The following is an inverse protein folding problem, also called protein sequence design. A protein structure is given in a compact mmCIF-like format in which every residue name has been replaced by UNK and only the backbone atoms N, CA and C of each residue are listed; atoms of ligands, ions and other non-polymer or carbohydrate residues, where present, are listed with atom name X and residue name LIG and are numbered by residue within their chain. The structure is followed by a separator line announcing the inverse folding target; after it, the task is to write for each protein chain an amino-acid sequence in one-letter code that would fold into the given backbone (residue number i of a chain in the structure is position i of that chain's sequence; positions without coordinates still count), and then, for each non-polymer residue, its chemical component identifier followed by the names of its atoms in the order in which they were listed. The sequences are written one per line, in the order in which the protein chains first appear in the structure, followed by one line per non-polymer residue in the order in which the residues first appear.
data_IF_190752212405
#
_entry.id   IF_190752212405
#
_cell.length_a   1.000
_cell.length_b   1.000
_cell.length_c   1.000
_cell.angle_alpha   90.00
_cell.angle_beta   90.00
_cell.angle_gamma   90.00
#
_symmetry.space_group_name_H-M   'P 1'
#
loop_
_entity.id
_entity.type
_entity.pdbx_description
1 polymer ?
#
# COMPACT_ATOMS: atom_id res chain seq x y z
N UNK A 1 36.44 33.38 -12.71
CA UNK A 1 35.57 32.47 -13.09
C UNK A 1 34.73 32.59 -14.45
N UNK A 2 34.66 31.56 -15.88
CA UNK A 2 33.35 31.88 -16.82
C UNK A 2 32.44 30.70 -16.41
N UNK A 3 31.08 31.56 -16.13
CA UNK A 3 29.90 31.13 -15.96
C UNK A 3 29.04 30.88 -16.95
N UNK A 4 28.43 29.65 -16.92
CA UNK A 4 27.00 29.58 -18.36
C UNK A 4 26.11 28.91 -17.57
N UNK A 5 24.81 29.51 -18.33
CA UNK A 5 23.49 29.50 -17.47
C UNK A 5 22.94 28.87 -18.32
N UNK A 6 22.04 27.53 -17.74
CA UNK A 6 20.93 26.95 -18.83
C UNK A 6 19.68 26.90 -18.27
N UNK A 7 18.33 27.70 -18.37
CA UNK A 7 17.24 27.75 -17.70
C UNK A 7 16.02 26.86 -18.17
N UNK A 8 15.21 26.56 -17.67
CA UNK A 8 14.61 25.68 -17.69
C UNK A 8 12.88 25.90 -17.05
N UNK A 9 12.14 26.08 -17.95
CA UNK A 9 10.46 26.61 -17.48
C UNK A 9 10.27 25.89 -15.76
N UNK A 10 9.61 26.21 -15.41
CA UNK A 10 8.89 25.70 -14.05
C UNK A 10 8.15 24.15 -13.67
N UNK A 11 8.07 23.51 -13.44
CA UNK A 11 7.60 22.22 -13.37
C UNK A 11 7.59 21.22 -13.63
N UNK A 12 7.01 20.05 -13.34
CA UNK A 12 7.12 18.82 -13.66
C UNK A 12 7.13 17.97 -15.07
N UNK A 13 6.42 18.46 -15.55
CA UNK A 13 6.60 18.66 -17.09
C UNK A 13 8.14 18.67 -17.96
N UNK A 14 9.15 19.54 -17.20
CA UNK A 14 10.29 19.34 -17.65
C UNK A 14 11.46 17.99 -17.42
N UNK A 15 10.80 17.23 -16.60
CA UNK A 15 11.12 16.19 -15.96
C UNK A 15 11.06 14.90 -16.74
N UNK A 16 11.79 15.04 -18.29
CA UNK A 16 11.81 14.05 -18.77
C UNK A 16 13.00 13.76 -20.00
N UNK A 17 12.99 13.04 -20.79
CA UNK A 17 14.40 12.94 -21.54
C UNK A 17 14.86 13.92 -22.71
N UNK A 18 13.62 14.67 -23.00
CA UNK A 18 13.94 15.34 -24.15
C UNK A 18 14.64 16.63 -23.80
N UNK A 19 14.17 17.31 -22.31
CA UNK A 19 14.99 18.04 -21.48
C UNK A 19 16.60 17.76 -21.33
N UNK A 20 16.49 16.68 -20.47
CA UNK A 20 17.99 16.14 -20.60
C UNK A 20 18.77 15.91 -22.28
N UNK A 21 18.13 16.15 -22.96
CA UNK A 21 19.23 16.15 -24.65
C UNK A 21 19.49 17.23 -24.51
N UNK A 22 18.11 18.39 -24.42
CA UNK A 22 18.64 19.80 -24.79
C UNK A 22 19.96 20.33 -23.70
N UNK A 23 19.86 19.84 -22.50
CA UNK A 23 21.20 19.92 -21.36
C UNK A 23 22.32 19.56 -22.15
N UNK A 24 22.64 18.08 -22.53
CA UNK A 24 23.67 17.44 -23.21
C UNK A 24 23.79 18.56 -24.56
N UNK A 25 23.11 19.19 -25.11
CA UNK A 25 23.51 20.10 -26.65
C UNK A 25 23.79 21.21 -26.06
N UNK A 26 23.81 21.44 -24.72
CA UNK A 26 24.20 23.12 -24.54
C UNK A 26 25.34 23.11 -23.82
N UNK A 27 25.72 21.50 -23.47
CA UNK A 27 27.10 21.09 -22.54
C UNK A 27 28.13 20.47 -23.91
N UNK A 28 27.61 20.63 -24.75
CA UNK A 28 28.73 20.51 -25.66
C UNK A 28 29.10 21.60 -26.66
N UNK A 29 28.08 22.75 -26.64
CA UNK A 29 28.00 23.93 -27.15
C UNK A 29 28.96 24.88 -26.42
N UNK A 30 29.01 24.87 -25.25
CA UNK A 30 29.75 25.39 -23.83
C UNK A 30 31.15 25.01 -23.85
N UNK A 31 31.58 23.41 -24.72
CA UNK A 31 32.80 22.71 -24.35
C UNK A 31 32.44 22.20 -23.31
N UNK A 32 31.78 21.74 -22.37
CA UNK A 32 32.35 21.59 -20.51
C UNK A 32 32.94 19.96 -20.80
N UNK A 33 33.65 19.88 -20.21
CA UNK A 33 34.54 18.63 -19.91
C UNK A 33 34.03 18.23 -18.65
N UNK A 34 34.75 16.37 -18.60
CA UNK A 34 34.33 15.52 -17.50
C UNK A 34 34.79 16.60 -16.28
N UNK A 35 35.70 17.51 -16.37
CA UNK A 35 36.21 18.29 -14.77
C UNK A 35 35.41 19.38 -14.97
N UNK A 36 34.46 20.23 -15.61
CA UNK A 36 33.90 21.13 -15.63
C UNK A 36 33.14 20.59 -13.95
N UNK A 37 32.23 21.96 -13.47
CA UNK A 37 31.58 21.77 -12.48
C UNK A 37 29.58 21.57 -13.17
N UNK A 38 29.27 21.19 -12.58
CA UNK A 38 27.80 21.19 -13.08
C UNK A 38 26.82 21.10 -12.07
N UNK A 39 26.14 22.63 -11.65
CA UNK A 39 25.42 23.33 -10.45
C UNK A 39 23.92 23.10 -11.08
N UNK A 40 23.34 22.32 -10.42
CA UNK A 40 22.04 22.23 -9.87
C UNK A 40 21.32 22.94 -8.96
N UNK A 41 20.86 24.45 -9.67
CA UNK A 41 20.16 25.08 -8.98
C UNK A 41 18.73 25.63 -8.66
N UNK A 42 18.17 24.61 -7.98
CA UNK A 42 16.28 24.77 -7.95
C UNK A 42 16.10 23.89 -6.88
N UNK A 43 14.80 23.60 -7.21
CA UNK A 43 14.11 22.81 -6.29
C UNK A 43 14.24 20.64 -6.56
N UNK A 44 13.61 20.29 -6.48
CA UNK A 44 13.33 18.61 -6.65
C UNK A 44 13.67 18.33 -8.02
N UNK A 45 12.53 19.06 -9.27
CA UNK A 45 12.84 18.45 -10.22
C UNK A 45 13.97 19.04 -11.26
N UNK A 46 15.11 19.63 -10.97
CA UNK A 46 16.27 20.57 -11.09
C UNK A 46 17.21 19.62 -10.35
N UNK A 47 17.21 18.96 -9.46
CA UNK A 47 18.21 18.28 -8.68
C UNK A 47 17.70 17.17 -9.40
N UNK A 48 17.21 16.67 -9.63
CA UNK A 48 16.77 14.99 -10.68
C UNK A 48 17.47 15.63 -11.58
N UNK A 49 16.97 16.21 -12.68
CA UNK A 49 17.00 16.20 -13.96
C UNK A 49 18.64 16.12 -14.44
N UNK A 50 19.25 17.52 -13.33
CA UNK A 50 20.41 17.87 -13.43
C UNK A 50 21.82 16.15 -12.81
N UNK A 51 21.52 15.87 -11.79
CA UNK A 51 21.99 14.94 -11.53
C UNK A 51 21.85 13.89 -12.76
N UNK A 52 20.68 13.61 -12.91
CA UNK A 52 20.92 12.28 -13.98
C UNK A 52 22.19 12.69 -15.21
N UNK A 53 21.47 14.44 -15.77
CA UNK A 53 22.30 14.76 -16.70
C UNK A 53 23.60 14.64 -16.32
N UNK A 54 24.43 14.84 -15.10
CA UNK A 54 25.84 14.81 -14.63
C UNK A 54 26.12 13.79 -14.58
N UNK A 55 25.19 12.81 -14.32
CA UNK A 55 25.79 10.62 -14.04
C UNK A 55 26.17 10.80 -15.63
N UNK A 56 25.30 10.70 -16.74
CA UNK A 56 25.52 10.55 -17.87
C UNK A 56 26.44 11.05 -19.14
N UNK A 57 26.72 12.38 -18.79
CA UNK A 57 27.33 13.39 -19.64
C UNK A 57 28.96 13.06 -19.60
N UNK A 58 29.48 12.67 -20.38
CA UNK A 58 30.69 12.02 -20.64
C UNK A 58 30.74 10.70 -18.93
N UNK A 59 29.75 10.36 -19.15
CA UNK A 59 29.72 9.11 -17.75
C UNK A 59 29.94 9.47 -16.35
N UNK A 60 30.10 10.93 -16.18
CA UNK A 60 30.06 11.58 -15.02
C UNK A 60 30.54 12.78 -15.16
N UNK A 61 30.07 13.59 -14.01
CA UNK A 61 31.00 14.85 -14.35
C UNK A 61 30.63 15.71 -12.41
N UNK A 62 31.61 16.41 -12.36
CA UNK A 62 31.22 16.85 -10.96
C UNK A 62 29.27 17.61 -10.62
N UNK A 63 29.02 17.31 -9.70
CA UNK A 63 28.17 17.66 -9.33
C UNK A 63 28.07 18.16 -7.97
N UNK A 64 27.45 20.33 -7.86
CA UNK A 64 26.91 20.20 -6.75
C UNK A 64 25.48 21.10 -6.78
N UNK A 65 24.59 20.86 -5.77
CA UNK A 65 23.18 20.62 -5.71
C UNK A 65 23.49 21.97 -4.73
N UNK A 66 22.57 22.93 -5.38
CA UNK A 66 21.87 24.15 -4.95
C UNK A 66 20.40 24.26 -4.45
N UNK A 67 19.73 23.43 -3.48
CA UNK A 67 18.12 23.28 -3.02
C UNK A 67 17.64 24.74 -2.57
N UNK A 68 16.88 24.95 -4.01
CA UNK A 68 16.39 25.95 -3.21
C UNK A 68 14.18 25.80 -2.77
N UNK A 69 14.02 24.48 -2.88
CA UNK A 69 12.57 24.28 -1.68
C UNK A 69 12.87 23.83 -0.92
N UNK A 70 12.03 24.36 0.17
CA UNK A 70 12.17 22.62 1.70
C UNK A 70 11.86 21.23 1.37
N UNK A 71 11.39 21.43 0.36
CA UNK A 71 11.44 19.94 0.04
C UNK A 71 12.67 19.34 -0.41
N UNK A 72 13.17 20.16 -1.50
CA UNK A 72 14.78 19.76 -1.91
C UNK A 72 15.99 19.99 -0.86
N UNK A 73 15.69 20.45 -0.12
CA UNK A 73 17.04 20.71 1.00
C UNK A 73 16.69 19.54 2.07
N UNK A 74 15.32 19.37 2.91
CA UNK A 74 15.22 18.11 3.56
C UNK A 74 15.49 16.41 2.87
N UNK A 75 14.76 16.55 1.69
CA UNK A 75 14.88 15.26 0.74
C UNK A 75 15.38 15.30 -0.53
N UNK A 76 14.65 15.80 -1.40
CA UNK A 76 15.09 15.50 -3.05
C UNK A 76 16.36 15.95 -3.38
N UNK A 77 17.55 16.73 -3.12
CA UNK A 77 18.55 16.82 -3.24
C UNK A 77 19.68 15.70 -2.48
N UNK A 78 18.96 14.90 -1.87
CA UNK A 78 19.89 14.27 -0.64
C UNK A 78 19.65 12.54 -0.92
N UNK A 79 20.87 12.17 -0.70
CA UNK A 79 20.50 10.66 -1.13
C UNK A 79 20.85 10.32 -2.50
N UNK A 80 21.24 11.04 -3.42
CA UNK A 80 21.65 10.32 -5.12
C UNK A 80 20.61 9.48 -6.06
N UNK A 81 19.16 9.64 -5.64
CA UNK A 81 18.48 9.41 -7.03
C UNK A 81 18.49 10.17 -7.67
N UNK A 82 18.31 10.27 -9.21
CA UNK A 82 17.89 11.21 -10.08
C UNK A 82 17.19 10.51 -11.02
N UNK A 83 16.40 10.86 -10.87
CA UNK A 83 15.39 10.37 -12.41
C UNK A 83 14.83 11.18 -13.28
N UNK A 84 14.18 10.94 -14.41
CA UNK A 84 13.31 11.93 -15.31
C UNK A 84 12.16 10.55 -15.38
N UNK A 85 11.04 11.41 -15.85
CA UNK A 85 9.58 10.56 -15.99
C UNK A 85 9.56 10.13 -17.94
N UNK A 86 8.96 8.99 -17.87
CA UNK A 86 8.63 8.46 -19.00
C UNK A 86 7.33 8.47 -19.38
N UNK A 87 6.62 8.61 -20.33
CA UNK A 87 4.89 9.33 -19.98
C UNK A 87 4.25 9.94 -19.59
N UNK A 88 3.21 8.78 -18.37
CA UNK A 88 3.01 9.16 -17.11
C UNK A 88 3.30 8.38 -15.99
N UNK A 89 4.37 7.79 -15.97
CA UNK A 89 5.18 7.05 -15.16
C UNK A 89 6.38 7.81 -14.27
N UNK A 90 6.32 8.22 -13.04
CA UNK A 90 7.07 9.32 -12.92
C UNK A 90 8.35 8.53 -12.27
N UNK A 91 9.38 9.28 -12.40
CA UNK A 91 10.99 8.35 -11.89
C UNK A 91 11.50 7.29 -12.47
N UNK A 92 10.89 7.05 -13.26
CA UNK A 92 11.28 5.62 -14.00
C UNK A 92 12.72 5.29 -14.61
N UNK A 93 13.74 6.50 -15.28
CA UNK A 93 14.49 6.26 -15.59
C UNK A 93 15.42 7.07 -15.02
N UNK A 94 16.41 6.48 -14.41
CA UNK A 94 17.22 6.95 -13.26
C UNK A 94 18.67 6.56 -13.25
N UNK A 95 19.28 7.12 -12.27
CA UNK A 95 20.85 6.91 -11.86
C UNK A 95 20.90 7.12 -10.12
N UNK A 96 21.78 6.45 -9.96
CA UNK A 96 22.21 6.40 -8.63
C UNK A 96 23.36 7.26 -8.36
N UNK A 97 23.25 8.38 -8.55
CA UNK A 97 24.64 9.46 -8.31
C UNK A 97 24.51 10.61 -7.70
N UNK A 98 25.53 10.64 -6.47
CA UNK A 98 25.70 11.39 -5.28
C UNK A 98 26.50 12.72 -6.03
N UNK A 99 25.96 13.98 -5.38
CA UNK A 99 27.07 15.28 -5.82
C UNK A 99 27.89 15.38 -4.84
N UNK A 100 29.00 16.06 -5.15
CA UNK A 100 30.03 16.60 -4.12
C UNK A 100 29.72 17.41 -3.22
N UNK A 101 29.05 18.17 -3.56
CA UNK A 101 28.43 19.11 -2.06
C UNK A 101 26.75 19.20 -2.38
N UNK A 102 26.27 19.05 -1.64
CA UNK A 102 24.85 19.75 -1.07
C UNK A 102 24.95 20.80 -0.54
N UNK A 103 24.35 22.43 -0.92
CA UNK A 103 24.84 23.74 -0.49
C UNK A 103 23.30 24.17 -0.29
N UNK A 104 23.19 24.33 1.12
CA UNK A 104 21.24 24.12 1.72
C UNK A 104 21.62 26.05 2.33
N UNK A 105 20.88 26.68 2.15
CA UNK A 105 20.76 28.19 2.34
C UNK A 105 19.13 28.32 2.57
N UNK A 106 18.76 28.72 3.69
CA UNK A 106 17.62 28.67 4.13
C UNK A 106 16.67 29.93 3.52
N UNK A 107 17.58 30.78 3.19
CA UNK A 107 17.21 32.44 3.00
C UNK A 107 15.95 31.75 1.37
N UNK A 108 16.87 30.91 0.62
CA UNK A 108 15.79 30.70 -0.41
C UNK A 108 14.33 30.63 -0.24
N UNK A 109 13.84 30.17 1.15
CA UNK A 109 12.49 29.68 1.42
C UNK A 109 11.60 30.90 1.67
N UNK A 110 12.64 31.66 1.51
CA UNK A 110 11.96 33.10 2.21
C UNK A 110 10.79 33.67 1.28
N UNK A 111 11.17 33.10 -0.35
CA UNK A 111 10.14 33.76 -1.67
C UNK A 111 9.25 32.06 -2.17
N UNK A 112 9.40 31.26 -1.18
CA UNK A 112 8.67 29.88 -1.23
C UNK A 112 6.79 30.47 -1.28
N UNK A 113 5.79 29.99 -1.93
CA UNK A 113 4.55 29.42 -2.16
C UNK A 113 4.28 29.17 -0.35
N UNK A 114 3.13 29.37 0.34
CA UNK A 114 2.87 28.51 1.26
C UNK A 114 2.03 27.18 0.89
N UNK A 115 2.36 26.75 0.15
CA UNK A 115 2.09 25.43 -0.80
C UNK A 115 3.31 24.59 -0.97
N UNK A 116 4.23 25.24 -1.47
CA UNK A 116 5.59 24.75 -1.27
C UNK A 116 6.20 24.65 -0.44
N UNK A 117 6.05 25.41 0.99
CA UNK A 117 6.61 25.50 2.07
C UNK A 117 5.86 24.06 2.74
N UNK A 118 4.25 24.05 2.67
CA UNK A 118 3.75 22.36 3.40
C UNK A 118 4.52 21.26 2.44
N UNK A 119 4.94 21.32 1.45
CA UNK A 119 5.49 20.32 0.86
C UNK A 119 6.67 19.75 1.47
N UNK A 120 7.79 20.15 1.46
CA UNK A 120 9.01 20.60 2.40
C UNK A 120 8.76 19.94 3.67
N UNK A 121 7.68 20.79 3.97
CA UNK A 121 7.68 20.63 5.76
C UNK A 121 6.68 19.21 6.52
N UNK A 122 5.72 19.12 5.63
CA UNK A 122 5.41 17.76 5.91
C UNK A 122 6.52 16.28 5.11
N UNK A 123 7.58 16.65 4.66
CA UNK A 123 8.73 15.44 5.08
C UNK A 123 9.75 15.81 5.83
N UNK A 124 9.98 16.65 6.18
CA UNK A 124 10.73 16.84 7.42
C UNK A 124 10.04 16.37 8.55
N UNK A 125 8.22 16.68 8.63
CA UNK A 125 7.95 15.77 9.49
C UNK A 125 8.00 14.92 9.58
N UNK A 126 7.20 13.73 8.23
CA UNK A 126 7.91 12.33 8.02
C UNK A 126 9.02 11.58 9.00
N UNK A 127 10.01 12.55 8.03
CA UNK A 127 11.63 12.30 8.84
C UNK A 127 11.33 12.51 10.35
N UNK A 128 10.46 13.15 10.97
CA UNK A 128 10.42 12.89 12.50
C UNK A 128 10.02 12.15 13.16
N UNK A 129 8.51 11.56 12.11
CA UNK A 129 7.79 10.15 12.55
C UNK A 129 8.59 9.15 12.75
N UNK A 130 9.65 8.93 11.53
CA UNK A 130 10.46 7.82 11.59
C UNK A 130 11.49 7.42 12.60
N UNK A 131 12.04 8.80 12.95
CA UNK A 131 13.50 8.90 13.43
C UNK A 131 13.79 9.67 14.45
N UNK A 132 13.53 10.78 14.42
CA UNK A 132 13.53 11.93 15.28
C UNK A 132 12.29 12.85 16.15
N UNK A 133 11.87 11.93 17.37
CA UNK A 133 11.24 12.77 18.11
C UNK A 133 10.76 14.34 18.75
N UNK A 134 12.47 14.99 18.80
CA UNK A 134 12.56 16.21 19.05
C UNK A 134 12.26 17.19 17.37
N UNK A 135 12.39 16.49 16.72
CA UNK A 135 12.03 17.28 15.21
C UNK A 135 10.87 16.95 15.15
N UNK A 136 10.10 16.27 15.36
CA UNK A 136 8.51 15.58 15.53
C UNK A 136 7.50 17.20 16.19
N UNK A 137 8.68 16.80 17.41
CA UNK A 137 8.03 17.91 18.33
C UNK A 137 8.15 19.18 17.86
N UNK A 138 9.49 19.89 17.34
CA UNK A 138 10.19 21.31 17.13
C UNK A 138 8.92 21.60 15.94
N UNK A 139 8.67 21.09 15.19
CA UNK A 139 7.70 20.72 13.80
C UNK A 139 6.34 21.42 14.32
N UNK A 140 6.18 20.49 15.29
CA UNK A 140 4.05 20.08 16.23
C UNK A 140 4.34 21.87 16.89
N UNK A 141 5.29 22.15 17.87
CA UNK A 141 5.08 23.65 18.39
C UNK A 141 5.31 25.24 18.06
N UNK A 142 5.84 24.53 16.96
CA UNK A 142 5.96 25.73 16.04
C UNK A 142 5.77 26.22 14.47
N UNK A 143 4.63 25.31 13.98
CA UNK A 143 3.93 25.57 12.63
C UNK A 143 3.90 26.47 12.56
N UNK A 144 3.12 27.27 12.99
CA UNK A 144 3.18 29.27 12.87
C UNK A 144 4.47 29.64 12.18
N UNK A 145 5.41 29.80 13.10
CA UNK A 145 6.32 30.52 13.10
C UNK A 145 7.35 29.91 11.29
N UNK A 146 7.28 28.55 11.56
CA UNK A 146 7.97 27.60 10.66
C UNK A 146 7.46 28.07 9.39
N UNK A 147 5.84 27.76 9.40
CA UNK A 147 5.39 28.57 7.79
C UNK A 147 5.19 30.05 7.94
N UNK A 148 5.86 30.94 8.92
CA UNK A 148 6.18 32.39 8.39
C UNK A 148 7.57 32.41 8.28
N UNK A 149 8.42 31.50 7.52
CA UNK A 149 9.43 31.19 7.27
C UNK A 149 10.57 32.29 8.47
N UNK A 150 10.54 31.80 9.46
CA UNK A 150 11.53 32.12 10.46
C UNK A 150 13.12 30.91 10.69
N UNK A 151 14.10 31.84 10.20
CA UNK A 151 15.01 31.24 9.32
C UNK A 151 15.85 30.73 10.27
N UNK A 152 16.18 30.83 12.08
CA UNK A 152 16.46 30.21 13.13
C UNK A 152 15.68 28.30 12.86
N UNK A 153 14.42 28.61 12.77
CA UNK A 153 13.99 27.44 13.70
C UNK A 153 13.72 26.24 11.54
N UNK A 154 13.65 27.18 10.90
CA UNK A 154 14.28 26.35 9.29
C UNK A 154 15.20 26.13 9.31
N UNK A 155 16.51 26.49 9.92
CA UNK A 155 17.58 25.72 9.87
C UNK A 155 18.17 24.70 10.98
N UNK A 156 17.26 24.69 11.91
CA UNK A 156 16.76 23.68 12.82
C UNK A 156 16.17 22.51 12.06
N UNK A 157 15.02 23.09 11.58
CA UNK A 157 13.96 21.76 10.75
C UNK A 157 14.84 20.82 9.96
N UNK A 158 15.60 22.09 8.84
CA UNK A 158 15.81 21.29 8.14
C UNK A 158 17.43 20.59 8.12
N UNK A 159 18.41 20.73 9.56
CA UNK A 159 19.69 20.04 10.08
C UNK A 159 19.18 18.92 10.78
N UNK A 160 18.12 18.84 11.30
CA UNK A 160 17.61 17.43 12.07
C UNK A 160 17.30 16.87 10.92
N UNK A 161 16.29 17.25 9.57
CA UNK A 161 15.93 16.53 8.80
C UNK A 161 17.02 15.91 8.27
N UNK A 162 17.74 16.52 7.47
CA UNK A 162 18.86 16.12 6.79
C UNK A 162 19.49 15.13 7.52
N UNK A 163 20.11 15.11 9.26
CA UNK A 163 21.05 14.47 9.54
C UNK A 163 20.02 12.78 9.78
N UNK A 164 18.31 12.79 9.79
CA UNK A 164 17.98 11.83 9.45
C UNK A 164 17.75 11.12 8.32
N UNK A 165 17.93 11.59 7.11
CA UNK A 165 17.65 11.32 5.90
C UNK A 165 19.71 10.45 5.96
N UNK A 166 20.78 11.62 5.91
CA UNK A 166 21.88 11.04 5.24
C UNK A 166 22.31 9.82 6.57
N UNK A 167 21.71 9.75 7.74
CA UNK A 167 21.89 8.31 8.68
C UNK A 167 21.35 7.01 8.06
N UNK A 168 20.39 7.20 7.41
CA UNK A 168 19.86 6.01 6.46
C UNK A 168 19.92 5.85 5.14
N UNK A 169 20.68 6.71 4.37
CA UNK A 169 21.25 6.50 3.14
C UNK A 169 22.50 6.18 3.38
N UNK A 170 23.29 6.83 4.62
CA UNK A 170 24.59 6.10 4.30
C UNK A 170 24.72 4.61 5.00
N UNK A 171 23.59 4.31 5.55
CA UNK A 171 23.66 2.42 5.56
C UNK A 171 23.32 1.90 4.88
N UNK A 172 22.15 2.69 3.75
CA UNK A 172 21.89 2.11 2.56
C UNK A 172 21.28 2.88 1.01
N UNK A 173 22.54 3.18 0.37
CA UNK A 173 23.10 4.04 -0.42
C UNK A 173 22.44 3.74 -1.55
N UNK A 174 21.67 2.17 -1.57
CA UNK A 174 21.10 2.04 -3.21
C UNK A 174 19.75 1.27 -2.80
N UNK A 175 19.43 1.64 -1.73
CA UNK A 175 17.77 0.96 -1.27
C UNK A 175 17.49 -0.48 -1.53
N UNK A 176 18.13 -1.36 -0.71
CA UNK A 176 18.22 -2.07 -0.64
C UNK A 176 17.58 -3.35 0.78
N UNK A 177 17.44 -2.22 1.79
CA UNK A 177 17.23 -2.80 2.95
C UNK A 177 16.25 -1.32 3.90
N UNK A 178 17.26 -1.22 4.74
CA UNK A 178 16.94 -0.20 5.74
C UNK A 178 16.10 1.22 4.91
N UNK A 179 16.51 1.39 3.62
CA UNK A 179 16.33 2.93 3.22
C UNK A 179 14.37 2.81 3.05
N UNK A 180 13.85 1.85 3.22
CA UNK A 180 12.43 1.40 2.50
C UNK A 180 11.66 2.06 3.84
N UNK A 181 12.05 2.62 5.08
CA UNK A 181 11.55 3.07 5.99
C UNK A 181 11.14 4.52 5.42
N UNK A 182 12.11 5.31 4.48
CA UNK A 182 11.62 6.68 4.28
C UNK A 182 10.75 6.57 3.50
N UNK A 183 10.20 5.57 3.02
CA UNK A 183 8.34 5.74 2.27
C UNK A 183 7.35 5.51 3.14
N UNK A 184 7.62 5.72 3.92
CA UNK A 184 6.52 6.22 5.20
C UNK A 184 5.26 6.88 4.23
N UNK A 185 4.26 6.25 4.10
CA UNK A 185 3.43 7.76 3.37
C UNK A 185 3.40 7.37 1.99
N UNK A 186 4.34 6.70 1.43
CA UNK A 186 4.11 6.86 -0.23
C UNK A 186 3.37 5.89 -0.82
N UNK A 187 3.28 4.80 -0.49
CA UNK A 187 2.74 3.75 -0.78
C UNK A 187 1.24 4.43 -1.16
N UNK A 188 0.45 4.86 -0.51
CA UNK A 188 -0.85 5.51 -0.30
C UNK A 188 -1.34 6.96 -0.37
N UNK A 189 0.57 7.46 -0.68
CA UNK A 189 0.70 9.00 -1.09
C UNK A 189 0.50 9.23 -2.64
N UNK A 190 1.42 7.56 -2.99
CA UNK A 190 1.25 7.52 -4.74
C UNK A 190 0.18 7.43 -5.55
N UNK A 191 -0.85 6.06 -4.84
CA UNK A 191 -2.11 5.85 -5.39
C UNK A 191 -3.22 7.17 -5.25
N UNK A 192 -2.65 7.70 -4.20
CA UNK A 192 -4.36 9.03 -3.74
C UNK A 192 -3.74 9.76 -5.46
N UNK A 193 -1.86 10.24 -5.36
CA UNK A 193 -1.82 11.29 -6.27
C UNK A 193 -2.12 10.65 -7.71
N UNK A 194 -2.00 9.12 -8.17
CA UNK A 194 -2.37 8.77 -9.24
C UNK A 194 -4.31 8.53 -9.57
N UNK A 195 -5.00 8.53 -7.98
CA UNK A 195 -6.60 8.80 -8.77
C UNK A 195 -6.55 10.22 -8.79
N UNK A 196 -6.18 11.01 -8.37
CA UNK A 196 -6.33 12.11 -8.79
C UNK A 196 -5.94 12.63 -9.73
N UNK A 197 -5.36 11.95 -10.79
CA UNK A 197 -4.63 12.37 -12.24
C UNK A 197 -3.77 13.54 -11.94
N UNK A 198 -3.09 13.82 -10.32
CA UNK A 198 -1.88 14.55 -10.53
C UNK A 198 -2.62 15.88 -10.30
N UNK A 199 -3.44 16.15 -10.60
CA UNK A 199 -4.10 17.44 -10.45
C UNK A 199 -4.79 17.55 -9.02
N UNK A 200 -4.73 19.01 -8.11
CA UNK A 200 -5.20 19.29 -7.37
C UNK A 200 -4.23 18.82 -5.99
N UNK A 201 -3.69 17.94 -5.74
CA UNK A 201 -3.10 17.12 -4.51
C UNK A 201 -1.32 17.57 -4.85
N UNK A 202 -0.35 18.20 -3.92
CA UNK A 202 0.64 17.87 -4.04
C UNK A 202 1.39 17.30 -3.22
N UNK A 203 2.37 16.50 -3.82
CA UNK A 203 3.31 15.75 -3.51
C UNK A 203 3.47 15.27 -2.14
N UNK A 204 3.61 16.38 -0.73
CA UNK A 204 3.83 16.07 0.65
C UNK A 204 2.84 15.97 0.87
N UNK A 205 1.42 16.80 0.10
CA UNK A 205 -0.22 16.72 0.81
C UNK A 205 -0.41 15.35 0.56
N UNK A 206 0.28 14.38 -0.36
CA UNK A 206 -0.39 13.29 -0.43
C UNK A 206 0.13 12.46 0.33
N UNK A 207 1.39 12.74 0.47
CA UNK A 207 2.54 11.94 1.19
C UNK A 207 1.80 11.97 3.33
N UNK A 208 1.17 12.80 3.21
CA UNK A 208 0.38 13.17 4.73
C UNK A 208 -0.91 12.39 4.60
N UNK A 209 -1.80 12.96 3.91
CA UNK A 209 -2.72 11.87 3.58
C UNK A 209 -2.40 10.21 3.76
N UNK A 210 -1.42 10.06 3.42
CA UNK A 210 -0.76 8.49 2.76
C UNK A 210 -0.22 8.11 4.38
N UNK A 211 0.14 9.05 5.43
CA UNK A 211 0.67 8.89 6.78
C UNK A 211 -0.24 8.69 7.55
N UNK A 212 -1.93 9.41 7.19
CA UNK A 212 -3.03 9.25 7.82
C UNK A 212 -3.45 7.67 7.62
N UNK A 213 -3.00 7.01 6.22
CA UNK A 213 -3.70 5.68 5.81
C UNK A 213 -3.31 4.62 7.12
N UNK A 214 -1.59 5.09 6.50
CA UNK A 214 -0.65 4.25 7.61
C UNK A 214 -0.87 4.09 9.14
N UNK A 215 -1.19 4.93 9.63
CA UNK A 215 -1.59 5.28 10.98
C UNK A 215 -2.75 4.55 11.15
N UNK A 216 -4.02 4.60 10.85
CA UNK A 216 -5.01 4.19 10.97
C UNK A 216 -4.99 2.49 10.48
N UNK A 217 -4.28 2.17 9.28
CA UNK A 217 -3.81 0.94 9.39
C UNK A 217 -2.96 0.32 10.63
N UNK A 218 -2.16 1.36 10.82
CA UNK A 218 -1.83 0.69 12.15
C UNK A 218 -2.42 0.48 13.43
N UNK A 219 -3.44 0.99 13.92
CA UNK A 219 -4.38 1.89 14.41
C UNK A 219 -5.17 -0.05 14.96
N UNK A 220 -5.80 -0.49 13.47
CA UNK A 220 -6.27 -1.35 13.28
C UNK A 220 -5.21 -2.57 13.84
N UNK A 221 -3.85 -2.52 13.08
CA UNK A 221 -3.61 -4.07 13.79
C UNK A 221 -2.61 -3.67 14.74
N UNK A 222 -2.63 -2.62 15.75
CA UNK A 222 -2.14 -2.41 17.30
C UNK A 222 -0.63 -2.12 17.27
N UNK A 223 0.23 -1.73 16.06
CA UNK A 223 0.93 -1.47 15.90
C UNK A 223 1.46 0.61 15.94
N UNK A 224 0.75 0.90 16.62
CA UNK A 224 -0.02 2.54 16.61
C UNK A 224 -0.37 2.56 17.90
N UNK A 225 -0.05 3.90 18.75
CA UNK A 225 -0.75 4.27 19.85
C UNK A 225 -1.81 5.43 18.93
N UNK A 226 -3.31 5.27 19.71
CA UNK A 226 -4.48 6.02 19.30
C UNK A 226 -4.16 7.43 19.39
N UNK A 227 -3.15 7.93 20.41
CA UNK A 227 -2.50 9.32 20.49
C UNK A 227 -2.00 10.10 19.53
N UNK A 228 -1.19 9.40 18.51
CA UNK A 228 -0.28 9.70 17.25
C UNK A 228 -1.30 9.87 16.20
N UNK A 229 -2.61 9.44 15.72
CA UNK A 229 -3.14 9.81 14.49
C UNK A 229 -3.90 11.80 15.17
N UNK A 230 -4.23 11.96 16.05
CA UNK A 230 -4.97 12.93 16.42
C UNK A 230 -3.40 14.18 16.32
N UNK A 231 -2.57 14.11 17.00
CA UNK A 231 -1.55 15.29 16.95
C UNK A 231 -0.61 15.20 15.85
N UNK A 232 -0.48 14.26 14.89
CA UNK A 232 -0.23 14.49 13.66
C UNK A 232 -1.11 15.14 12.99
N UNK A 233 -2.70 14.61 12.76
CA UNK A 233 -3.32 15.82 11.73
C UNK A 233 -3.84 17.00 12.84
N UNK A 234 -3.73 17.83 13.46
CA UNK A 234 -3.58 18.66 14.62
C UNK A 234 -2.50 19.75 13.84
N UNK A 235 -1.11 18.86 13.35
CA UNK A 235 -0.21 19.88 12.89
C UNK A 235 -0.31 19.80 11.39
N UNK A 236 -1.06 18.92 10.87
CA UNK A 236 -1.43 19.10 9.47
C UNK A 236 -2.60 20.05 9.35
N UNK A 237 -3.50 20.27 10.30
CA UNK A 237 -3.92 21.35 10.08
C UNK A 237 -3.76 22.85 10.18
N UNK A 238 -2.94 22.88 11.56
CA UNK A 238 -2.02 23.97 11.84
C UNK A 238 -1.62 24.64 10.09
N UNK A 239 -0.53 23.82 9.44
CA UNK A 239 -0.05 23.74 8.23
C UNK A 239 -1.29 24.48 7.18
N UNK A 240 -2.79 24.15 6.97
CA UNK A 240 -3.40 24.10 6.45
C UNK A 240 -3.76 23.25 5.37
N UNK A 241 -3.11 22.24 5.58
CA UNK A 241 -3.02 21.26 4.91
C UNK A 241 -4.23 20.05 4.81
N UNK A 242 -4.40 19.39 3.81
CA UNK A 242 -5.21 18.03 4.15
C UNK A 242 -5.17 17.09 4.76
N UNK A 243 -6.48 16.89 5.67
CA UNK A 243 -6.67 15.79 6.36
C UNK A 243 -7.58 14.82 6.39
N UNK A 244 -8.21 15.04 5.46
CA UNK A 244 -9.56 14.01 5.21
C UNK A 244 -9.40 13.47 4.27
N UNK A 245 -9.76 12.33 4.11
CA UNK A 245 -9.59 11.12 3.02
C UNK A 245 -11.11 10.55 2.90
N UNK A 246 -11.30 10.34 1.53
CA UNK A 246 -13.01 9.85 1.20
C UNK A 246 -13.11 8.07 1.92
N UNK A 247 -13.69 8.39 2.28
CA UNK A 247 -14.81 7.02 3.07
C UNK A 247 -14.01 5.51 2.00
N UNK A 248 -14.41 5.73 0.83
CA UNK A 248 -13.80 4.59 -0.17
C UNK A 248 -12.84 4.07 0.19
N UNK A 249 -11.49 4.63 -0.08
CA UNK A 249 -10.20 4.05 0.29
C UNK A 249 -10.20 3.74 1.90
N UNK A 250 -10.73 3.82 2.62
CA UNK A 250 -10.45 3.35 4.01
C UNK A 250 -11.68 1.74 3.98
N UNK A 251 -12.59 1.72 3.62
CA UNK A 251 -13.10 0.56 3.60
C UNK A 251 -12.17 -0.58 2.93
N UNK A 252 -11.55 -0.19 1.45
CA UNK A 252 -10.82 -0.86 0.81
C UNK A 252 -9.79 -1.55 1.61
N UNK A 253 -8.79 -0.53 2.64
CA UNK A 253 -7.94 -0.70 3.53
C UNK A 253 -8.47 -2.05 4.66
N UNK A 254 -9.82 -2.19 5.01
CA UNK A 254 -10.88 -2.43 5.91
C UNK A 254 -10.46 -3.99 5.32
N UNK A 255 -10.93 -4.12 3.93
CA UNK A 255 -11.15 -5.38 3.40
C UNK A 255 -9.97 -6.19 3.07
N UNK A 256 -8.86 -5.20 3.11
CA UNK A 256 -7.29 -5.77 2.79
C UNK A 256 -6.96 -6.27 3.77
N UNK A 257 -7.70 -6.07 5.21
CA UNK A 257 -6.82 -6.21 6.48
C UNK A 257 -7.40 -7.02 7.37
N UNK A 258 -8.80 -7.32 7.13
CA UNK A 258 -9.50 -8.07 8.23
C UNK A 258 -9.48 -9.07 7.39
N UNK A 259 -9.14 -10.21 8.26
CA UNK A 259 -9.12 -11.89 7.79
C UNK A 259 -10.42 -11.83 7.23
N UNK A 260 -10.86 -12.61 6.42
CA UNK A 260 -11.70 -13.41 5.04
C UNK A 260 -12.58 -14.18 6.06
N UNK A 261 -13.52 -13.74 6.70
CA UNK A 261 -14.56 -14.61 7.59
C UNK A 261 -15.69 -15.51 6.99
N UNK A 262 -15.13 -16.87 6.80
CA UNK A 262 -15.56 -17.55 6.07
C UNK A 262 -16.52 -18.59 6.99
N UNK A 263 -17.87 -18.93 6.30
CA UNK A 263 -18.84 -20.54 6.83
C UNK A 263 -18.38 -21.68 6.32
N UNK A 264 -18.57 -22.58 7.04
CA UNK A 264 -18.26 -23.69 6.51
C UNK A 264 -19.79 -24.71 7.25
N UNK A 265 -20.48 -24.81 6.10
CA UNK A 265 -21.98 -25.65 6.74
C UNK A 265 -21.81 -27.02 6.58
N UNK A 266 -21.94 -27.68 7.47
CA UNK A 266 -21.77 -29.05 7.19
C UNK A 266 -23.47 -29.88 7.48
N UNK A 267 -24.23 -30.39 6.74
CA UNK A 267 -25.72 -31.00 6.68
C UNK A 267 -25.47 -32.51 7.48
N UNK A 268 -27.30 -33.19 6.97
CA UNK A 268 -27.10 -34.23 7.72
C UNK A 268 -26.12 -35.28 8.32
N UNK A 269 -25.58 -36.29 9.12
CA UNK A 269 -25.11 -37.00 9.26
C UNK A 269 -23.31 -37.00 9.43
N UNK A 270 -23.14 -35.72 8.59
CA UNK A 270 -21.39 -35.53 8.93
C UNK A 270 -21.03 -34.87 10.41
N UNK A 271 -21.58 -35.33 11.06
CA UNK A 271 -21.36 -34.77 12.42
C UNK A 271 -20.88 -36.80 13.11
N UNK A 272 -21.42 -37.59 12.43
CA UNK A 272 -21.09 -39.08 12.75
C UNK A 272 -20.11 -39.42 11.74
N UNK A 273 -18.72 -38.25 11.15
CA UNK A 273 -17.90 -39.33 10.33
C UNK A 273 -16.88 -39.47 11.09
N UNK A 274 -16.06 -40.58 10.32
CA UNK A 274 -15.05 -41.18 11.66
C UNK A 274 -15.74 -42.42 12.03
N UNK A 275 -16.81 -42.85 12.36
CA UNK A 275 -18.08 -43.74 12.58
C UNK A 275 -18.51 -44.43 12.04
N UNK A 276 -19.45 -43.80 10.78
CA UNK A 276 -20.30 -44.01 10.23
C UNK A 276 -19.70 -44.23 8.49
N UNK A 277 -19.32 -45.56 8.08
CA UNK A 277 -19.16 -46.08 6.87
C UNK A 277 -18.00 -45.30 6.78
N UNK A 278 -16.74 -46.06 7.24
CA UNK A 278 -15.34 -45.34 7.31
C UNK A 278 -14.61 -45.60 5.76
N UNK A 279 -15.29 -46.71 5.18
CA UNK A 279 -14.91 -47.01 3.84
C UNK A 279 -15.13 -46.28 2.89
N UNK A 280 -16.27 -45.19 3.14
CA UNK A 280 -16.48 -44.67 1.63
C UNK A 280 -16.17 -43.22 2.54
N UNK A 281 -16.41 -42.59 3.47
CA UNK A 281 -16.63 -41.53 3.93
C UNK A 281 -15.23 -40.75 4.54
N UNK A 282 -14.12 -41.57 4.45
CA UNK A 282 -13.04 -41.95 5.47
C UNK A 282 -12.94 -42.27 7.02
N UNK A 283 -11.78 -42.29 7.60
CA UNK A 283 -12.01 -42.36 9.08
C UNK A 283 -11.60 -40.93 9.65
N UNK A 284 -11.33 -40.00 9.18
CA UNK A 284 -11.42 -38.59 10.07
C UNK A 284 -12.98 -38.01 10.26
N UNK A 285 -12.91 -37.66 11.68
CA UNK A 285 -14.04 -36.97 12.28
C UNK A 285 -14.32 -35.56 11.94
N UNK A 286 -15.01 -35.06 11.74
CA UNK A 286 -15.66 -33.75 11.55
C UNK A 286 -14.77 -32.61 12.03
N UNK A 287 -14.57 -33.05 13.20
CA UNK A 287 -13.26 -32.52 14.52
C UNK A 287 -12.17 -32.05 13.88
N UNK A 288 -11.85 -33.05 13.69
CA UNK A 288 -10.84 -33.50 12.49
C UNK A 288 -10.64 -32.15 11.29
N UNK A 289 -11.16 -32.31 10.52
CA UNK A 289 -11.23 -31.37 9.49
C UNK A 289 -11.14 -30.31 9.76
N UNK A 290 -12.34 -29.64 10.74
CA UNK A 290 -12.50 -28.73 11.21
C UNK A 290 -11.02 -27.73 11.44
N UNK A 291 -10.14 -28.72 12.05
CA UNK A 291 -8.60 -28.74 12.53
C UNK A 291 -8.13 -27.94 11.45
N UNK A 292 -8.00 -28.99 10.53
CA UNK A 292 -6.86 -28.64 9.70
C UNK A 292 -7.55 -27.55 8.61
N UNK A 293 -8.78 -27.49 8.63
CA UNK A 293 -9.28 -26.17 8.22
C UNK A 293 -8.75 -24.83 8.38
N UNK A 294 -9.16 -24.90 9.85
CA UNK A 294 -8.73 -23.77 10.74
C UNK A 294 -7.10 -23.42 10.31
N UNK A 295 -6.39 -24.57 10.23
CA UNK A 295 -4.57 -24.49 10.42
C UNK A 295 -4.31 -23.45 9.08
N UNK A 296 -5.31 -24.26 7.77
CA UNK A 296 -4.93 -23.81 6.37
C UNK A 296 -5.21 -22.12 6.15
N UNK A 297 -6.55 -22.25 6.97
CA UNK A 297 -7.23 -20.60 6.66
C UNK A 297 -6.30 -19.34 7.60
N UNK A 298 -5.88 -20.14 8.12
CA UNK A 298 -4.76 -19.28 9.44
C UNK A 298 -3.71 -18.69 8.36
N UNK A 299 -3.23 -19.99 8.02
CA UNK A 299 -1.95 -19.71 6.69
C UNK A 299 -2.26 -18.65 5.67
N UNK A 300 -3.70 -18.44 5.11
CA UNK A 300 -4.03 -17.64 4.44
C UNK A 300 -4.62 -16.35 4.76
N UNK A 301 -5.14 -16.24 5.85
CA UNK A 301 -5.26 -15.08 6.31
C UNK A 301 -6.87 -15.16 6.86
N UNK A 302 -6.86 -16.08 6.52
CA UNK A 302 -8.80 -15.97 6.63
C UNK A 302 -9.43 -16.86 8.35
N UNK A 303 -10.24 -16.13 8.98
CA UNK A 303 -11.05 -17.49 9.89
C UNK A 303 -12.09 -17.79 9.69
N UNK A 304 -12.59 -18.89 10.33
CA UNK A 304 -13.47 -20.01 9.91
C UNK A 304 -14.47 -20.36 10.74
N UNK A 305 -15.68 -20.13 10.52
CA UNK A 305 -16.89 -20.74 11.82
C UNK A 305 -17.06 -21.44 10.75
N UNK A 306 -17.69 -22.90 11.85
CA UNK A 306 -17.91 -23.91 11.79
C UNK A 306 -19.45 -24.13 12.18
N UNK A 307 -20.71 -24.81 11.26
CA UNK A 307 -22.20 -25.33 11.69
C UNK A 307 -22.25 -26.34 11.26
N UNK A 308 -23.01 -27.25 11.94
CA UNK A 308 -23.22 -28.58 11.50
C UNK A 308 -24.73 -28.70 11.88
N UNK A 309 -25.88 -29.36 11.07
CA UNK A 309 -27.23 -29.82 11.52
C UNK A 309 -27.90 -31.11 10.52
N UNK A 310 -28.29 -31.42 11.48
CA UNK A 310 -29.17 -32.61 10.64
C UNK A 310 -31.20 -32.08 10.53
N UNK A 311 -30.89 -31.02 10.80
CA UNK A 311 -32.10 -30.64 10.28
C UNK A 311 -32.02 -29.09 8.94
N UNK A 312 -32.94 -29.47 7.93
CA UNK A 312 -32.80 -28.51 6.65
C UNK A 312 -33.35 -27.08 7.29
N UNK A 313 -33.89 -26.75 7.91
CA UNK A 313 -34.35 -25.63 8.34
C UNK A 313 -33.58 -24.77 9.08
N UNK A 314 -32.67 -25.50 9.56
CA UNK A 314 -31.71 -24.78 10.64
C UNK A 314 -30.40 -24.36 9.86
N UNK A 315 -30.00 -25.27 8.28
CA UNK A 315 -29.01 -24.80 7.51
C UNK A 315 -29.38 -23.65 6.98
N UNK A 316 -31.47 -23.49 6.43
CA UNK A 316 -31.63 -21.76 5.97
C UNK A 316 -31.21 -21.04 6.67
N UNK A 317 -31.68 -21.32 7.92
CA UNK A 317 -31.55 -20.27 8.90
C UNK A 317 -29.97 -19.42 9.19
N UNK A 318 -29.53 -20.66 9.18
CA UNK A 318 -28.02 -20.27 9.28
C UNK A 318 -27.51 -19.74 7.93
N UNK A 319 -27.87 -20.06 6.81
CA UNK A 319 -27.12 -19.59 5.79
C UNK A 319 -28.37 -17.78 5.22
N UNK A 320 -29.55 -17.87 6.02
CA UNK A 320 -29.88 -16.33 5.77
C UNK A 320 -29.09 -15.37 6.76
N UNK A 321 -28.77 -15.57 7.98
CA UNK A 321 -27.98 -15.40 8.96
C UNK A 321 -26.54 -14.81 8.46
N UNK A 322 -26.13 -15.03 7.58
CA UNK A 322 -25.07 -14.88 6.90
C UNK A 322 -24.71 -13.40 6.11
N UNK A 323 -25.66 -13.07 5.83
CA UNK A 323 -25.18 -11.45 5.26
C UNK A 323 -24.98 -10.37 6.67
N UNK A 324 -24.15 -9.78 5.79
CA UNK A 324 -23.31 -8.65 6.20
C UNK A 324 -21.99 -9.37 7.77
N UNK A 325 -21.63 -10.28 7.62
CA UNK A 325 -21.15 -11.14 8.78
C UNK A 325 -19.98 -11.96 7.99
N UNK A 326 -20.32 -12.95 7.20
CA UNK A 326 -19.67 -13.45 6.29
C UNK A 326 -19.19 -13.20 5.08
N UNK A 327 -17.94 -13.66 4.46
CA UNK A 327 -17.75 -12.98 3.29
C UNK A 327 -17.70 -14.22 2.49
N UNK A 328 -17.89 -15.71 2.91
CA UNK A 328 -18.56 -16.72 1.86
C UNK A 328 -18.32 -18.04 2.66
N UNK A 329 -19.28 -18.84 1.88
CA UNK A 329 -19.46 -19.94 2.53
C UNK A 329 -18.77 -21.55 2.19
N UNK A 330 -18.91 -22.38 2.54
CA UNK A 330 -18.03 -23.31 2.14
C UNK A 330 -19.60 -24.45 2.32
N UNK A 331 -20.41 -25.03 1.49
CA UNK A 331 -21.54 -26.17 1.72
C UNK A 331 -21.18 -27.47 1.46
N UNK A 332 -21.63 -28.48 2.70
CA UNK A 332 -21.66 -30.00 2.25
C UNK A 332 -22.78 -29.94 2.60
N UNK A 333 -24.18 -30.09 1.72
CA UNK A 333 -25.57 -30.13 2.28
C UNK A 333 -25.52 -31.97 2.85
N UNK A 334 -24.77 -32.86 2.65
CA UNK A 334 -25.18 -34.31 2.54
C UNK A 334 -26.03 -34.52 1.51
N UNK A 335 -27.08 -35.11 2.24
CA UNK A 335 -28.23 -35.98 1.64
C UNK A 335 -28.97 -35.00 1.07
N UNK A 336 -29.18 -33.99 1.17
CA UNK A 336 -30.09 -32.73 0.93
C UNK A 336 -29.81 -31.81 0.36
N UNK A 337 -28.39 -32.40 -0.96
CA UNK A 337 -27.77 -32.08 -2.39
C UNK A 337 -28.76 -31.84 -3.15
N UNK A 338 -29.67 -32.99 -2.93
CA UNK A 338 -29.93 -33.89 -3.62
C UNK A 338 -31.85 -33.08 -4.05
N UNK A 339 -32.06 -32.86 -2.89
CA UNK A 339 -33.93 -32.70 -2.75
C UNK A 339 -34.25 -31.50 -2.01
N UNK A 340 -33.13 -30.31 -1.43
CA UNK A 340 -33.19 -29.14 -0.35
C UNK A 340 -33.54 -27.86 -2.15
N UNK A 341 -34.25 -27.26 -2.93
CA UNK A 341 -34.88 -26.47 -2.88
C UNK A 341 -34.80 -25.18 -1.84
N UNK A 342 -34.75 -25.48 -0.62
CA UNK A 342 -34.82 -24.44 0.17
C UNK A 342 -33.24 -24.04 0.42
N UNK A 343 -32.55 -24.53 0.52
CA UNK A 343 -31.06 -24.32 0.87
C UNK A 343 -30.43 -23.78 -0.35
N UNK A 344 -31.21 -24.22 -1.59
CA UNK A 344 -30.70 -23.40 -3.16
C UNK A 344 -31.33 -21.84 -2.76
N UNK A 345 -32.53 -21.62 -2.33
CA UNK A 345 -33.20 -20.31 -2.36
C UNK A 345 -32.39 -19.78 -1.23
N UNK A 346 -32.17 -20.33 -0.62
CA UNK A 346 -31.31 -19.34 0.68
C UNK A 346 -30.11 -19.10 0.22
N UNK A 347 -29.83 -19.53 -0.40
CA UNK A 347 -27.55 -19.49 -1.23
C UNK A 347 -28.30 -18.18 -1.95
N UNK A 348 -29.11 -18.34 -2.75
CA UNK A 348 -29.25 -17.39 -3.98
C UNK A 348 -30.05 -16.41 -3.65
N UNK A 349 -30.32 -16.19 -2.33
CA UNK A 349 -30.97 -14.76 -1.42
C UNK A 349 -29.98 -14.34 -0.92
N UNK A 350 -28.94 -14.63 -0.21
CA UNK A 350 -28.06 -14.28 0.40
C UNK A 350 -27.05 -13.53 -0.38
N UNK A 351 -26.52 -14.52 -1.82
CA UNK A 351 -25.63 -13.62 -2.57
C UNK A 351 -24.39 -13.40 -2.25
N UNK A 352 -23.69 -14.58 -1.98
CA UNK A 352 -22.24 -14.09 -1.54
C UNK A 352 -21.62 -15.31 -2.05
N UNK A 353 -20.70 -15.07 -2.03
CA UNK A 353 -19.97 -16.28 -2.18
C UNK A 353 -19.63 -17.59 -2.46
N UNK A 354 -19.86 -18.79 -2.40
CA UNK A 354 -20.23 -20.09 -1.87
C UNK A 354 -19.55 -21.36 -3.01
N UNK A 355 -19.44 -22.49 -2.18
CA UNK A 355 -19.06 -23.48 -2.96
C UNK A 355 -19.38 -24.77 -2.22
N UNK A 356 -20.00 -25.30 -2.94
CA UNK A 356 -20.18 -26.88 -2.27
C UNK A 356 -19.45 -28.06 -2.67
N UNK A 357 -19.10 -28.72 -1.46
CA UNK A 357 -17.99 -29.69 -0.89
C UNK A 357 -19.18 -31.34 -0.93
N UNK A 358 -18.30 -32.10 -1.52
CA UNK A 358 -18.48 -33.65 -1.21
C UNK A 358 -17.41 -34.49 -1.25
N UNK A 359 -17.32 -35.25 0.22
CA UNK A 359 -16.32 -35.78 0.32
C UNK A 359 -16.11 -37.36 -1.08
N UNK A 360 -17.23 -37.68 -1.19
CA UNK A 360 -17.53 -39.21 -1.94
C UNK A 360 -17.35 -38.59 -3.22
N UNK A 361 -16.64 -38.78 -4.34
CA UNK A 361 -17.31 -38.78 -6.03
C UNK A 361 -18.36 -39.13 -6.50
N UNK A 362 -19.37 -37.87 -6.55
CA UNK A 362 -20.76 -37.94 -7.04
C UNK A 362 -21.33 -38.38 -7.68
N UNK A 363 -20.56 -37.83 -8.78
CA UNK A 363 -20.77 -38.24 -10.17
C UNK A 363 -19.87 -40.26 -10.70
N UNK A 364 -19.71 -40.52 -9.77
CA UNK A 364 -19.47 -42.56 -9.16
C UNK A 364 -20.60 -42.82 -9.01
N UNK A 365 -21.34 -42.16 -7.99
CA UNK A 365 -22.41 -43.02 -7.67
C UNK A 365 -23.82 -43.28 -8.45
N UNK A 366 -24.78 -43.18 -7.18
CA UNK A 366 -26.14 -43.95 -7.73
C UNK A 366 -26.66 -42.14 -8.38
N UNK A 367 -27.75 -42.91 -9.80
CA UNK A 367 -27.83 -41.29 -10.22
C UNK A 367 -28.77 -40.38 -9.81
N UNK A 368 -28.88 -40.95 -8.60
CA UNK A 368 -29.75 -39.34 -8.32
C UNK A 368 -28.94 -38.37 -7.28
N UNK A 369 -27.50 -39.38 -6.71
CA UNK A 369 -26.75 -38.52 -5.86
C UNK A 369 -25.44 -37.80 -7.15
N UNK A 370 -26.29 -37.96 -8.75
CA UNK A 370 -25.47 -37.32 -9.66
C UNK A 370 -25.75 -36.15 -10.03
N UNK A 371 -27.43 -35.14 -10.00
CA UNK A 371 -27.91 -34.32 -9.88
C UNK A 371 -27.66 -33.59 -8.56
N UNK A 372 -27.34 -32.55 -8.28
CA UNK A 372 -27.06 -31.94 -7.12
C UNK A 372 -28.17 -30.68 -7.45
N UNK A 373 -29.35 -30.06 -6.58
CA UNK A 373 -30.11 -29.12 -6.75
C UNK A 373 -29.10 -27.55 -6.25
N UNK A 374 -28.70 -27.97 -4.48
CA UNK A 374 -28.00 -26.57 -3.69
C UNK A 374 -26.90 -26.17 -4.33
N UNK A 375 -26.19 -26.95 -5.82
CA UNK A 375 -24.96 -26.83 -6.50
C UNK A 375 -25.37 -25.54 -7.06
N UNK A 376 -26.51 -25.34 -7.74
CA UNK A 376 -26.86 -24.11 -8.91
C UNK A 376 -27.31 -23.29 -8.39
N UNK A 377 -26.99 -22.97 -6.67
CA UNK A 377 -27.01 -21.58 -5.87
C UNK A 377 -25.45 -21.32 -5.06
N UNK A 378 -24.71 -22.31 -6.06
CA UNK A 378 -23.52 -22.15 -5.54
C UNK A 378 -22.44 -21.81 -6.86
N UNK A 379 -21.06 -21.24 -6.57
CA UNK A 379 -20.17 -20.87 -7.41
C UNK A 379 -19.44 -21.57 -8.34
N UNK A 380 -19.69 -23.06 -7.67
CA UNK A 380 -18.61 -24.25 -8.19
C UNK A 380 -19.20 -25.34 -7.39
N UNK A 381 -18.69 -26.28 -7.71
CA UNK A 381 -18.49 -28.03 -6.65
C UNK A 381 -17.28 -28.57 -6.76
N UNK A 382 -16.62 -29.04 -5.55
CA UNK A 382 -15.89 -29.64 -5.28
C UNK A 382 -16.23 -31.12 -4.71
N UNK A 383 -15.94 -32.40 -5.57
CA UNK A 383 -16.32 -33.84 -5.44
C UNK A 383 -15.20 -35.10 -4.95
N UNK A 384 -15.09 -35.54 -4.41
CA UNK A 384 -14.56 -37.19 -4.54
C UNK A 384 -12.95 -36.86 -3.98
N UNK A 385 -12.76 -36.20 -3.41
CA UNK A 385 -11.10 -35.44 -2.89
C UNK A 385 -11.32 -36.07 -1.15
N UNK A 386 -12.47 -36.80 -0.99
CA UNK A 386 -12.29 -37.23 0.61
C UNK A 386 -12.53 -35.81 1.35
N UNK A 387 -11.87 -35.39 2.78
CA UNK A 387 -11.96 -34.67 3.21
C UNK A 387 -10.70 -33.30 2.95
N UNK A 388 -10.29 -33.58 1.53
CA UNK A 388 -9.34 -32.67 0.62
C UNK A 388 -10.61 -31.71 0.01
N UNK A 389 -11.86 -32.35 0.07
CA UNK A 389 -12.68 -31.43 -0.77
C UNK A 389 -12.84 -30.27 -0.17
N UNK A 390 -12.77 -30.25 0.61
CA UNK A 390 -12.97 -28.56 1.59
C UNK A 390 -12.11 -27.74 1.65
N UNK A 391 -10.47 -28.88 1.63
CA UNK A 391 -9.46 -27.55 1.64
C UNK A 391 -9.10 -26.67 0.13
N UNK A 392 -10.07 -27.91 -0.57
CA UNK A 392 -10.02 -27.24 -2.19
C UNK A 392 -11.04 -26.61 -2.55
N UNK A 393 -11.74 -26.32 -1.91
CA UNK A 393 -13.25 -25.29 -1.54
C UNK A 393 -12.66 -23.97 -1.17
N UNK A 394 -12.02 -24.22 -0.17
CA UNK A 394 -11.42 -23.00 0.53
C UNK A 394 -10.91 -22.27 0.02
N UNK A 395 -9.65 -23.05 -1.37
CA UNK A 395 -8.64 -22.04 -1.41
C UNK A 395 -9.12 -21.54 -2.87
N UNK A 396 -10.21 -22.45 -3.51
CA UNK A 396 -11.23 -21.83 -4.41
C UNK A 396 -11.95 -20.46 -4.03
N UNK A 397 -12.97 -20.89 -2.74
CA UNK A 397 -13.49 -19.71 -2.57
C UNK A 397 -12.66 -18.70 -2.57
N UNK A 398 -11.06 -18.38 -1.06
CA UNK A 398 -10.54 -17.37 -1.11
C UNK A 398 -10.00 -16.60 -2.06
N UNK A 399 -9.76 -17.62 -3.70
CA UNK A 399 -9.41 -17.03 -4.50
C UNK A 399 -10.21 -15.89 -5.35
N UNK A 400 -11.55 -16.27 -5.20
CA UNK A 400 -12.69 -15.67 -5.34
C UNK A 400 -12.55 -14.32 -4.76
N UNK A 401 -12.52 -14.25 -3.64
CA UNK A 401 -12.65 -13.16 -2.06
C UNK A 401 -11.25 -12.20 -2.37
N UNK A 402 -10.32 -12.61 -3.42
CA UNK A 402 -9.24 -12.13 -3.77
C UNK A 402 -9.07 -10.93 -4.41
#
# INVERSE_FOLDING_TARGET
MKEDVFLLPPGERQKNLAVVKKIYAWLQEKNATRSSLFISFGGGVISDIGGFAASTFHRGMKLVNIPTTLLSQVDASIGGKNAVNINEAKNQIGTFYFPEHVVIDPLFLTTLSHKQMQEGLIEALKAGVIADKDLFLLIKNHVPEIMLKDLKLLEQVITRAVKVKTSVVTQDPYEKNTRATLNLGHTFGHALEGSFKYSHLSHGQAVGLGIICASKLGLLLNLTSEYFLPEFKEVLTRMKAPTKIKNIFLNLLRRLVMAKKILVINGPNLNLLGEREPEIYGKMSLTEINSKLKEFARKKGADIEFYQSNFEGEIVEKIQKTKGKFDGIIINPAALSHTSFSILDALKAVDIPSIEVHLTNIFSREEFRKNTVTASGCGGIVSGFGWRSYLYGLFELLDKLS
#
